data_IF_487811604885
#
_entry.id   IF_487811604885
#
_cell.length_a   1.000
_cell.length_b   1.000
_cell.length_c   1.000
_cell.angle_alpha   90.00
_cell.angle_beta   90.00
_cell.angle_gamma   90.00
#
_symmetry.space_group_name_H-M   'P 1'
#
loop_
_entity.id
_entity.type
_entity.pdbx_description
1 polymer ?
#
# COMPACT_ATOMS: atom_id res chain seq x y z
N UNK A 1 63.68 -13.81 -45.09
CA UNK A 1 63.64 -13.98 -43.39
C UNK A 1 62.79 -12.86 -43.08
N UNK A 2 62.78 -12.66 -41.90
CA UNK A 2 61.96 -11.92 -40.75
C UNK A 2 61.02 -11.07 -40.71
N UNK A 3 59.58 -11.39 -40.90
CA UNK A 3 58.81 -10.47 -40.58
C UNK A 3 59.01 -9.91 -39.10
N UNK A 4 59.17 -8.18 -38.82
CA UNK A 4 59.23 -7.82 -37.30
C UNK A 4 57.72 -7.85 -37.55
N UNK A 5 56.41 -8.37 -36.32
CA UNK A 5 55.38 -8.48 -35.85
C UNK A 5 55.25 -6.87 -35.26
N UNK A 6 54.74 -5.90 -35.65
CA UNK A 6 54.27 -4.56 -34.40
C UNK A 6 53.29 -5.36 -33.53
N UNK A 7 53.31 -5.39 -32.42
CA UNK A 7 52.38 -5.92 -31.48
C UNK A 7 51.69 -4.70 -31.04
N UNK A 8 50.44 -4.23 -31.68
CA UNK A 8 49.66 -2.94 -31.10
C UNK A 8 48.49 -3.91 -30.34
N UNK A 9 48.83 -3.18 -28.81
CA UNK A 9 48.18 -3.04 -27.82
C UNK A 9 46.63 -2.60 -28.00
N UNK A 10 46.10 -3.44 -28.23
CA UNK A 10 44.36 -3.36 -27.99
C UNK A 10 44.02 -2.64 -26.98
N UNK A 11 43.86 -1.73 -25.82
CA UNK A 11 43.00 -1.55 -25.02
C UNK A 11 41.81 -1.57 -25.14
N UNK A 12 41.11 -2.64 -25.01
CA UNK A 12 39.40 -2.83 -25.07
C UNK A 12 38.98 -1.65 -23.60
N UNK A 13 38.63 -0.38 -23.64
CA UNK A 13 37.93 -0.05 -22.50
C UNK A 13 36.52 -0.33 -22.56
N UNK A 14 35.71 -1.56 -21.82
CA UNK A 14 34.50 -1.66 -20.77
C UNK A 14 34.09 -0.44 -20.66
N UNK A 15 33.62 0.07 -21.75
CA UNK A 15 32.38 0.92 -21.42
C UNK A 15 31.46 0.55 -20.53
N UNK A 16 31.34 0.02 -19.61
CA UNK A 16 30.02 -0.06 -18.52
C UNK A 16 29.27 0.96 -18.72
N UNK A 17 28.03 0.59 -19.66
CA UNK A 17 27.12 0.70 -20.00
C UNK A 17 26.09 0.83 -18.84
N UNK A 18 26.10 2.14 -18.04
CA UNK A 18 25.19 1.80 -17.02
C UNK A 18 23.87 2.27 -17.41
N UNK A 19 23.13 1.20 -16.92
CA UNK A 19 21.39 0.74 -17.09
C UNK A 19 20.63 2.37 -17.64
N UNK A 20 20.60 2.60 -18.75
CA UNK A 20 19.96 3.38 -19.25
C UNK A 20 18.36 3.85 -18.59
N UNK A 21 18.88 4.67 -17.23
CA UNK A 21 17.58 4.93 -16.36
C UNK A 21 16.70 5.78 -17.32
N UNK A 22 15.65 5.54 -18.31
CA UNK A 22 14.78 6.31 -18.75
C UNK A 22 13.84 6.86 -17.58
N UNK A 23 14.29 8.17 -17.22
CA UNK A 23 13.30 8.65 -16.35
C UNK A 23 12.35 8.78 -17.15
N UNK A 24 11.04 8.44 -16.29
CA UNK A 24 9.79 8.60 -16.65
C UNK A 24 9.71 10.07 -16.92
N UNK A 25 9.11 11.02 -17.80
CA UNK A 25 9.11 12.09 -17.79
C UNK A 25 7.98 12.38 -16.45
N UNK A 26 7.97 13.16 -15.65
CA UNK A 26 7.48 13.77 -15.00
C UNK A 26 6.19 13.95 -15.25
N UNK A 27 5.07 12.76 -14.86
CA UNK A 27 3.79 13.14 -15.15
C UNK A 27 3.21 13.72 -14.23
N UNK A 28 2.66 15.03 -14.84
CA UNK A 28 1.97 16.03 -13.89
C UNK A 28 0.46 15.68 -13.65
N UNK A 29 0.40 16.06 -11.88
CA UNK A 29 -0.95 15.44 -11.42
C UNK A 29 -2.19 16.08 -12.36
N UNK A 30 -3.23 16.52 -11.99
CA UNK A 30 -4.26 16.44 -12.55
C UNK A 30 -3.78 18.40 -12.28
N UNK A 31 -4.60 18.97 -13.92
CA UNK A 31 -4.47 20.32 -13.75
C UNK A 31 -5.80 20.66 -12.73
N UNK A 32 -6.48 20.04 -12.30
CA UNK A 32 -8.21 20.48 -11.18
C UNK A 32 -7.95 19.35 -10.30
N UNK A 33 -8.81 19.79 -9.17
CA UNK A 33 -8.63 18.89 -8.15
C UNK A 33 -9.84 17.11 -8.06
N UNK A 34 -9.09 16.46 -8.08
CA UNK A 34 -9.49 14.87 -8.79
C UNK A 34 -11.01 14.68 -7.38
N UNK A 35 -12.04 14.34 -8.15
CA UNK A 35 -13.37 13.99 -7.16
C UNK A 35 -13.48 11.76 -7.64
N UNK A 36 -13.76 11.18 -6.38
CA UNK A 36 -13.94 9.86 -7.19
C UNK A 36 -15.07 9.64 -6.50
N UNK A 37 -15.91 8.86 -7.24
CA UNK A 37 -16.95 8.47 -6.86
C UNK A 37 -17.22 6.79 -6.58
N UNK A 38 -17.09 6.47 -5.05
CA UNK A 38 -16.83 5.18 -4.41
C UNK A 38 -18.41 4.24 -4.73
N UNK A 39 -19.01 4.60 -5.28
CA UNK A 39 -20.15 3.89 -5.73
C UNK A 39 -20.07 3.04 -7.17
N UNK A 40 -19.10 4.03 -8.09
CA UNK A 40 -18.68 3.43 -9.22
C UNK A 40 -17.19 2.61 -9.00
N UNK A 41 -16.71 1.95 -9.81
CA UNK A 41 -15.79 0.91 -10.26
C UNK A 41 -14.20 2.03 -10.67
N UNK A 42 -13.74 2.92 -10.02
CA UNK A 42 -12.72 3.83 -10.28
C UNK A 42 -11.47 3.77 -11.07
N UNK A 43 -11.22 1.96 -10.89
CA UNK A 43 -10.45 1.42 -11.55
C UNK A 43 -10.85 1.43 -13.38
N UNK A 44 -11.97 1.89 -13.70
CA UNK A 44 -12.44 1.91 -15.10
C UNK A 44 -11.34 3.21 -15.56
N UNK A 45 -11.05 4.48 -14.86
CA UNK A 45 -10.80 5.45 -15.06
C UNK A 45 -9.51 5.74 -14.75
N UNK A 46 -8.47 4.87 -13.62
CA UNK A 46 -7.64 4.89 -13.49
C UNK A 46 -6.52 3.87 -13.59
N UNK A 47 -5.22 3.88 -13.60
CA UNK A 47 -4.18 2.43 -13.72
C UNK A 47 -3.80 2.79 -12.27
N UNK A 48 -3.87 1.87 -12.25
CA UNK A 48 -3.00 1.75 -10.47
C UNK A 48 -1.52 2.18 -10.48
N UNK A 49 -0.73 3.44 -9.93
CA UNK A 49 0.36 3.37 -10.08
C UNK A 49 1.13 2.99 -9.47
N UNK A 50 2.48 2.66 -10.29
CA UNK A 50 3.53 1.98 -9.94
C UNK A 50 4.61 2.30 -9.41
N UNK A 51 4.22 2.59 -7.83
CA UNK A 51 5.31 3.63 -7.12
C UNK A 51 6.62 3.79 -7.09
N UNK A 52 7.37 4.32 -6.96
CA UNK A 52 8.87 4.59 -7.01
C UNK A 52 9.56 4.20 -6.07
N UNK A 53 9.01 3.73 -4.90
CA UNK A 53 9.54 3.14 -3.47
C UNK A 53 9.81 1.96 -4.33
N UNK A 54 9.04 0.67 -4.55
CA UNK A 54 9.04 -0.16 -4.77
C UNK A 54 9.82 -0.88 -5.76
N UNK A 55 9.72 0.25 -7.26
CA UNK A 55 10.36 0.57 -8.38
C UNK A 55 11.94 0.30 -8.16
N UNK A 56 12.30 1.05 -7.27
CA UNK A 56 14.07 0.88 -6.56
C UNK A 56 14.54 0.24 -6.25
N UNK A 57 13.46 -0.71 -5.16
CA UNK A 57 13.72 -1.88 -4.75
C UNK A 57 14.07 -2.74 -5.73
N UNK A 58 13.20 -2.95 -6.91
CA UNK A 58 12.85 -3.92 -7.85
C UNK A 58 14.20 -3.67 -8.98
N UNK A 59 15.11 -2.29 -9.73
CA UNK A 59 15.70 -1.82 -10.00
C UNK A 59 17.18 -2.48 -8.95
N UNK A 60 17.43 -1.86 -7.83
CA UNK A 60 18.41 -2.65 -6.78
C UNK A 60 18.29 -3.89 -7.21
N UNK A 61 17.40 -4.58 -6.75
CA UNK A 61 17.10 -6.63 -6.95
C UNK A 61 17.80 -7.06 -7.66
N UNK A 62 17.39 -6.39 -9.33
CA UNK A 62 17.55 -6.47 -10.81
C UNK A 62 19.14 -5.87 -11.20
N UNK A 63 19.86 -5.25 -10.96
CA UNK A 63 21.07 -5.10 -10.99
C UNK A 63 21.91 -6.27 -10.12
N UNK A 64 21.50 -7.29 -9.45
CA UNK A 64 22.41 -8.37 -8.57
C UNK A 64 21.95 -9.60 -9.40
N UNK A 65 21.27 -9.36 -10.64
CA UNK A 65 20.85 -10.74 -11.29
C UNK A 65 21.53 -10.72 -12.65
N UNK A 66 22.27 -12.18 -12.57
CA UNK A 66 23.99 -12.23 -13.37
C UNK A 66 23.11 -13.15 -14.67
N UNK A 67 21.37 -13.75 -14.65
CA UNK A 67 21.36 -14.04 -15.66
C UNK A 67 20.24 -12.79 -16.44
N UNK A 68 21.00 -12.61 -17.99
CA UNK A 68 20.19 -11.74 -18.48
C UNK A 68 18.91 -11.53 -18.75
N UNK A 69 18.08 -13.00 -19.26
CA UNK A 69 16.73 -12.91 -19.57
C UNK A 69 15.54 -12.87 -17.48
N UNK A 70 16.02 -13.20 -16.88
CA UNK A 70 15.56 -12.85 -15.72
C UNK A 70 15.57 -11.63 -15.27
N UNK A 71 16.90 -11.03 -15.57
CA UNK A 71 16.81 -9.95 -15.35
C UNK A 71 16.06 -8.90 -15.81
N UNK A 72 15.74 -9.09 -16.90
CA UNK A 72 14.99 -7.76 -18.66
C UNK A 72 13.51 -8.72 -17.59
N UNK A 73 13.36 -9.93 -17.09
CA UNK A 73 11.85 -9.90 -16.64
C UNK A 73 11.64 -9.60 -15.11
N UNK A 74 12.44 -9.59 -14.41
CA UNK A 74 12.49 -8.75 -13.05
C UNK A 74 12.36 -7.19 -13.44
N UNK A 75 12.99 -6.64 -14.13
CA UNK A 75 12.55 -5.09 -14.46
C UNK A 75 11.36 -4.69 -15.19
N UNK A 76 10.68 -5.48 -15.57
CA UNK A 76 8.95 -5.47 -15.79
C UNK A 76 8.84 -5.59 -14.56
N UNK A 77 8.79 -5.96 -13.50
CA UNK A 77 7.64 -5.88 -11.91
C UNK A 77 7.37 -4.49 -11.75
N UNK A 78 8.51 -3.84 -12.23
CA UNK A 78 8.93 -2.27 -11.61
C UNK A 78 8.18 -1.37 -12.19
N UNK A 79 7.16 -1.55 -13.37
CA UNK A 79 5.75 -1.20 -14.10
C UNK A 79 4.58 -1.70 -13.48
N UNK A 80 4.53 -3.08 -12.50
CA UNK A 80 3.23 -3.24 -11.96
C UNK A 80 2.70 -2.48 -10.72
N UNK A 81 1.92 -1.62 -10.83
CA UNK A 81 1.14 -1.16 -9.83
C UNK A 81 1.15 -2.07 -8.62
N UNK A 82 1.90 -1.02 -7.58
CA UNK A 82 1.44 -1.87 -6.59
C UNK A 82 0.69 -0.81 -4.74
N UNK A 83 0.47 -0.80 -3.66
CA UNK A 83 -0.34 -0.35 -2.87
C UNK A 83 1.89 0.07 -1.89
N UNK A 84 1.99 0.92 -1.77
CA UNK A 84 3.11 1.42 -0.87
C UNK A 84 2.33 1.58 0.85
N UNK A 85 2.90 0.72 1.33
CA UNK A 85 2.59 0.79 2.78
C UNK A 85 3.30 1.68 3.78
N UNK A 86 2.41 2.35 4.33
CA UNK A 86 2.72 3.07 5.44
C UNK A 86 2.77 2.68 6.65
N UNK A 87 3.16 1.58 7.23
CA UNK A 87 2.93 0.33 8.40
C UNK A 87 4.00 1.53 9.60
N UNK A 88 4.23 2.48 9.69
CA UNK A 88 4.58 3.36 10.98
C UNK A 88 4.30 4.81 10.29
N UNK A 89 4.39 5.87 11.45
CA UNK A 89 4.75 6.71 11.52
C UNK A 89 5.89 7.54 10.78
N UNK A 90 6.94 7.17 10.82
CA UNK A 90 8.25 7.39 10.15
C UNK A 90 7.68 7.13 8.75
N UNK A 91 7.07 6.10 8.35
CA UNK A 91 7.41 5.42 6.59
C UNK A 91 6.21 6.04 6.43
N UNK A 92 5.40 7.07 6.60
CA UNK A 92 4.60 8.22 6.46
C UNK A 92 5.70 9.03 4.94
N UNK A 93 6.80 9.26 5.60
CA UNK A 93 7.72 10.42 4.58
C UNK A 93 7.85 9.78 3.71
N UNK A 94 7.33 8.25 2.97
CA UNK A 94 7.37 7.91 1.63
C UNK A 94 6.09 8.06 0.64
N UNK A 95 4.90 9.20 1.46
CA UNK A 95 4.20 9.59 0.56
C UNK A 95 4.32 10.60 -0.48
N UNK A 96 5.70 11.53 -0.29
CA UNK A 96 5.64 12.55 -0.72
C UNK A 96 6.61 12.36 -1.92
N UNK A 97 7.28 11.79 -1.91
CA UNK A 97 7.90 10.86 -2.79
C UNK A 97 7.33 10.18 -4.01
N UNK A 98 6.55 9.68 -3.26
CA UNK A 98 5.29 8.89 -4.43
C UNK A 98 4.34 9.68 -5.15
N UNK A 99 3.64 10.68 -4.75
CA UNK A 99 3.09 11.31 -4.79
C UNK A 99 3.09 12.18 -5.64
N UNK A 100 4.22 12.83 -5.75
CA UNK A 100 4.79 13.71 -6.76
C UNK A 100 5.64 13.11 -8.09
N UNK A 101 5.55 11.60 -8.32
CA UNK A 101 5.43 10.70 -9.03
C UNK A 101 4.44 9.97 -9.58
N UNK A 102 3.11 10.95 -9.75
CA UNK A 102 1.87 10.53 -9.71
C UNK A 102 1.23 10.77 -11.23
N UNK A 103 1.19 10.22 -12.37
CA UNK A 103 0.30 10.86 -13.25
C UNK A 103 -1.25 10.82 -13.15
N UNK A 104 -1.96 12.54 -14.07
CA UNK A 104 -2.81 12.11 -13.49
C UNK A 104 -4.01 11.02 -13.68
N UNK A 105 -3.74 10.12 -14.90
CA UNK A 105 -4.21 9.00 -14.94
C UNK A 105 -3.79 7.83 -14.74
N UNK A 106 -3.33 7.70 -13.08
CA UNK A 106 -3.21 7.13 -12.27
C UNK A 106 -3.20 7.30 -10.96
N UNK A 107 -3.97 6.07 -9.95
CA UNK A 107 -4.03 6.17 -9.05
C UNK A 107 -3.14 5.97 -7.45
N UNK A 108 -2.70 5.66 -6.62
CA UNK A 108 -1.95 6.37 -5.98
C UNK A 108 -2.25 5.07 -4.72
N UNK A 109 -1.94 3.86 -4.81
CA UNK A 109 -2.57 3.09 -3.68
C UNK A 109 -1.75 3.18 -2.35
N UNK A 110 -2.33 2.94 -1.19
CA UNK A 110 -1.72 3.57 -0.01
C UNK A 110 -2.49 1.74 0.34
N UNK A 111 -1.56 1.76 1.55
CA UNK A 111 -2.13 0.74 2.79
C UNK A 111 -1.69 1.70 4.10
N UNK A 112 -3.10 1.65 4.61
CA UNK A 112 -3.14 2.17 6.10
C UNK A 112 -3.25 1.17 7.17
N UNK A 113 -1.65 1.06 8.08
CA UNK A 113 -1.38 0.17 8.78
C UNK A 113 -0.62 0.13 10.09
N UNK A 114 -0.97 0.99 10.65
CA UNK A 114 -0.60 1.21 11.92
C UNK A 114 -1.04 1.09 13.45
N UNK A 115 -2.13 0.23 13.41
CA UNK A 115 -3.06 0.18 14.43
C UNK A 115 -2.83 0.10 15.80
N UNK A 116 -3.23 0.50 17.14
CA UNK A 116 -2.15 0.16 18.39
C UNK A 116 -2.70 -1.27 18.85
N UNK A 117 -1.60 -1.97 19.30
CA UNK A 117 -1.88 -3.77 19.00
C UNK A 117 -1.55 -4.14 18.18
N UNK A 118 -1.27 -3.81 16.79
CA UNK A 118 -1.25 -4.58 15.81
C UNK A 118 -0.78 -6.04 15.69
N UNK A 119 -1.43 -6.90 15.06
CA UNK A 119 -1.02 -8.38 14.68
C UNK A 119 -1.38 -8.71 15.87
N UNK A 120 -2.50 -8.56 16.48
CA UNK A 120 -2.70 -9.53 17.82
C UNK A 120 -2.97 -11.09 17.78
N UNK A 121 -2.87 -11.46 16.63
CA UNK A 121 -3.10 -13.05 16.88
C UNK A 121 -1.81 -13.32 16.35
N UNK A 122 -0.32 -12.71 16.27
CA UNK A 122 0.69 -13.22 15.38
C UNK A 122 1.22 -13.65 16.60
N UNK A 123 2.22 -14.04 16.15
CA UNK A 123 3.59 -14.61 16.99
C UNK A 123 4.32 -13.36 17.86
N UNK A 124 4.57 -12.41 16.77
CA UNK A 124 5.42 -11.14 16.57
C UNK A 124 5.03 -9.79 16.16
N UNK A 125 4.73 -9.09 15.99
CA UNK A 125 4.20 -7.97 15.91
C UNK A 125 5.46 -6.81 15.45
N UNK A 126 5.42 -6.29 14.19
CA UNK A 126 6.09 -4.63 14.30
C UNK A 126 5.85 -3.89 14.68
N UNK A 127 4.46 -3.99 14.93
CA UNK A 127 3.49 -2.52 15.34
C UNK A 127 4.68 -1.60 16.55
N UNK A 128 4.42 -0.46 16.11
CA UNK A 128 5.45 0.87 17.03
C UNK A 128 4.44 0.94 18.12
N UNK A 129 2.89 1.68 17.64
CA UNK A 129 2.27 1.52 18.53
C UNK A 129 1.31 0.68 19.50
N UNK A 130 1.75 0.34 20.89
CA UNK A 130 1.12 -0.33 21.80
C UNK A 130 -0.48 -0.25 22.29
N UNK A 131 -0.59 -1.32 22.51
CA UNK A 131 -2.67 -1.29 23.49
C UNK A 131 -2.18 -0.04 23.84
N UNK A 132 -3.94 0.45 24.01
CA UNK A 132 -4.14 1.62 24.45
C UNK A 132 -3.24 3.15 23.87
N UNK A 133 -2.57 3.29 22.94
CA UNK A 133 -1.94 4.53 21.99
C UNK A 133 -2.43 4.97 21.08
N UNK A 134 -4.29 4.56 21.20
CA UNK A 134 -5.19 5.21 19.96
C UNK A 134 -5.16 7.06 19.85
N UNK A 135 -4.80 7.56 20.99
CA UNK A 135 -4.64 9.00 20.80
C UNK A 135 -3.73 9.06 19.77
N UNK A 136 -1.85 8.53 19.69
CA UNK A 136 -0.91 8.62 18.72
C UNK A 136 -1.32 8.40 17.31
N UNK A 137 -2.33 6.72 17.35
CA UNK A 137 -2.66 6.33 15.78
C UNK A 137 -3.66 7.81 15.31
N UNK A 138 -4.75 8.30 16.33
CA UNK A 138 -5.23 9.03 15.65
C UNK A 138 -4.87 10.47 14.84
N UNK A 139 -3.43 10.88 16.37
CA UNK A 139 -2.90 12.51 15.90
C UNK A 139 -1.66 12.79 15.28
N UNK A 140 -0.96 11.69 15.41
CA UNK A 140 0.34 11.27 15.00
C UNK A 140 0.41 10.74 13.32
N UNK A 141 -0.95 9.66 12.91
CA UNK A 141 -0.79 8.86 12.12
C UNK A 141 -1.73 9.46 11.01
N UNK A 142 -3.08 9.45 11.06
CA UNK A 142 -4.25 9.32 10.45
C UNK A 142 -4.57 10.50 10.33
N UNK A 143 -4.60 11.56 11.11
CA UNK A 143 -4.43 13.23 10.88
C UNK A 143 -3.32 13.69 9.94
N UNK A 144 -1.96 13.10 10.11
CA UNK A 144 -1.33 13.88 9.46
C UNK A 144 -1.20 13.17 7.65
N UNK A 145 -1.79 11.72 7.74
CA UNK A 145 -2.43 11.44 6.45
C UNK A 145 -3.38 11.70 5.90
N UNK A 146 -4.41 12.23 6.38
CA UNK A 146 -5.34 13.16 6.16
C UNK A 146 -4.84 14.89 5.75
N UNK A 147 -3.71 15.21 6.34
CA UNK A 147 -3.55 16.54 5.85
C UNK A 147 -2.93 16.35 4.66
N UNK A 148 -2.00 15.74 4.24
CA UNK A 148 -1.14 15.09 3.17
C UNK A 148 -2.08 14.89 1.75
N UNK A 149 -2.85 13.74 2.14
CA UNK A 149 -4.04 13.54 1.00
C UNK A 149 -5.06 14.97 0.56
N UNK A 150 -5.37 16.10 1.20
CA UNK A 150 -5.79 17.41 1.47
C UNK A 150 -4.98 18.42 0.84
N UNK A 151 -3.64 18.41 1.14
CA UNK A 151 -2.51 19.31 0.06
C UNK A 151 -2.25 18.70 -1.13
N UNK A 152 -3.08 17.02 -1.35
CA UNK A 152 -2.57 16.71 -2.99
C UNK A 152 -3.80 16.34 -3.26
N UNK A 153 -4.98 17.60 -3.62
CA UNK A 153 -6.13 17.53 -4.03
C UNK A 153 -6.32 17.36 -5.78
N UNK A 154 -5.34 17.05 -6.47
CA UNK A 154 -5.57 17.16 -7.77
C UNK A 154 -4.83 15.63 -8.18
N UNK A 155 -4.66 14.74 -7.03
CA UNK A 155 -3.96 13.15 -7.05
C UNK A 155 -5.09 12.58 -6.77
N UNK A 156 -5.28 11.19 -7.16
CA UNK A 156 -5.95 10.55 -7.11
C UNK A 156 -5.64 9.09 -6.17
N UNK A 157 -6.66 8.75 -4.80
CA UNK A 157 -6.10 8.13 -4.03
C UNK A 157 -6.73 6.31 -3.71
N UNK A 158 -6.50 5.48 -3.88
CA UNK A 158 -6.99 4.43 -3.35
C UNK A 158 -6.46 3.69 -1.88
N UNK A 159 -7.00 3.55 -0.82
CA UNK A 159 -6.69 3.40 0.18
C UNK A 159 -6.99 2.25 0.95
N UNK A 160 -6.32 0.63 1.52
CA UNK A 160 -6.27 -0.32 2.45
C UNK A 160 -6.18 -0.23 3.63
N UNK A 161 -7.38 -0.16 4.30
CA UNK A 161 -7.70 -0.24 5.82
C UNK A 161 -7.30 -1.02 6.54
N UNK A 162 -6.15 -1.30 7.25
CA UNK A 162 -5.88 -1.92 8.28
C UNK A 162 -5.77 -3.23 8.59
N UNK A 163 -4.70 -4.12 7.12
CA UNK A 163 -4.28 -5.60 7.28
C UNK A 163 -4.48 -6.12 8.62
N UNK A 164 -5.05 -7.22 8.71
CA UNK A 164 -4.89 -8.16 10.03
C UNK A 164 -5.47 -7.52 11.29
N UNK A 165 -6.27 -6.57 11.05
CA UNK A 165 -7.19 -6.04 12.23
C UNK A 165 -8.38 -6.86 12.51
N UNK A 166 -9.87 -5.94 11.95
CA UNK A 166 -10.57 -6.72 12.19
C UNK A 166 -11.11 -8.36 12.40
N UNK A 167 -10.79 -8.82 10.80
CA UNK A 167 -10.74 -10.38 10.75
C UNK A 167 -10.42 -10.87 11.94
N UNK A 168 -9.22 -10.76 13.20
CA UNK A 168 -8.72 -11.09 14.38
C UNK A 168 -9.66 -11.05 15.40
N UNK A 169 -10.76 -10.08 15.25
CA UNK A 169 -11.69 -9.95 16.46
C UNK A 169 -12.86 -10.95 15.94
N UNK A 170 -13.31 -11.33 14.94
CA UNK A 170 -13.99 -12.42 15.10
C UNK A 170 -13.57 -13.66 15.33
N UNK A 171 -11.91 -14.32 14.59
CA UNK A 171 -12.01 -15.70 15.04
C UNK A 171 -10.31 -15.92 16.14
N UNK A 172 -10.51 -15.14 16.27
CA UNK A 172 -8.80 -15.05 17.28
C UNK A 172 -9.16 -14.32 18.82
N UNK A 173 -10.41 -14.10 19.21
CA UNK A 173 -10.83 -12.88 20.29
C UNK A 173 -10.91 -13.51 21.44
N UNK A 174 -10.78 -15.05 21.59
CA UNK A 174 -10.34 -16.00 22.86
C UNK A 174 -8.84 -15.60 23.47
N UNK A 175 -7.81 -14.38 22.46
CA UNK A 175 -6.37 -14.35 22.51
C UNK A 175 -6.48 -13.15 23.56
N UNK A 176 -6.29 -13.33 24.89
CA UNK A 176 -5.96 -12.07 25.68
C UNK A 176 -5.55 -10.90 24.44
N UNK A 177 -4.22 -10.99 23.66
CA UNK A 177 -3.73 -9.89 22.90
C UNK A 177 -4.93 -9.24 22.06
N UNK A 178 -5.59 -10.24 21.90
CA UNK A 178 -6.76 -9.77 20.56
C UNK A 178 -8.09 -9.14 21.42
N UNK A 179 -8.10 -9.42 22.47
CA UNK A 179 -9.61 -8.81 23.89
C UNK A 179 -8.98 -6.98 23.86
N UNK A 180 -7.81 -7.30 24.65
CA UNK A 180 -6.52 -6.13 24.36
C UNK A 180 -6.90 -4.94 23.84
N UNK A 181 -6.67 -5.34 22.67
CA UNK A 181 -6.29 -4.64 21.34
C UNK A 181 -7.90 -4.28 20.75
N UNK A 182 -9.06 -4.93 20.58
CA UNK A 182 -10.66 -4.52 20.63
C UNK A 182 -10.78 -3.54 20.09
N UNK A 183 -11.13 -2.54 21.24
CA UNK A 183 -11.23 -0.96 21.68
C UNK A 183 -10.62 -0.25 20.69
N UNK A 184 -9.04 -0.75 20.32
CA UNK A 184 -8.48 0.31 19.70
C UNK A 184 -8.90 -0.20 18.47
N UNK A 185 -8.83 -1.19 17.94
CA UNK A 185 -8.57 -1.39 16.62
C UNK A 185 -10.48 -1.10 16.16
N UNK A 186 -11.68 -1.31 16.52
CA UNK A 186 -12.75 -1.12 16.15
C UNK A 186 -13.00 0.78 15.94
N UNK A 187 -12.55 1.27 17.17
CA UNK A 187 -12.44 2.63 16.92
C UNK A 187 -11.19 3.61 15.93
N UNK A 188 -10.05 2.79 15.98
CA UNK A 188 -9.30 3.33 15.19
C UNK A 188 -9.24 3.13 13.31
N UNK A 189 -10.03 1.78 13.12
CA UNK A 189 -10.81 1.77 12.13
C UNK A 189 -11.45 2.77 11.03
N UNK A 190 -12.74 2.62 12.30
CA UNK A 190 -13.91 3.74 12.06
C UNK A 190 -13.26 4.94 12.00
N UNK A 191 -12.01 5.82 13.31
CA UNK A 191 -11.65 6.66 12.61
C UNK A 191 -10.79 7.26 11.59
N UNK A 192 -10.52 6.39 11.20
CA UNK A 192 -9.48 6.46 9.63
C UNK A 192 -11.24 6.57 8.45
N UNK A 193 -11.89 6.00 8.38
CA UNK A 193 -12.88 5.78 7.69
C UNK A 193 -13.51 6.44 7.98
N UNK A 194 -13.68 7.64 8.54
CA UNK A 194 -14.16 8.98 9.07
C UNK A 194 -13.65 9.86 8.12
N UNK A 195 -12.20 10.23 9.12
CA UNK A 195 -11.48 11.27 8.52
C UNK A 195 -10.50 11.50 7.47
N UNK A 196 -10.38 10.10 6.66
CA UNK A 196 -9.88 9.93 5.24
C UNK A 196 -10.98 9.89 4.33
N UNK A 197 -12.56 10.42 4.75
CA UNK A 197 -13.52 10.50 3.58
C UNK A 197 -13.48 11.98 3.07
N UNK A 198 -12.79 11.77 1.84
CA UNK A 198 -12.27 12.71 1.10
C UNK A 198 -12.82 12.54 -0.25
N UNK A 199 -12.84 13.63 -1.00
CA UNK A 199 -13.48 13.47 -2.45
C UNK A 199 -12.19 12.99 -3.38
N UNK A 200 -10.87 13.14 -3.27
CA UNK A 200 -10.02 12.41 -4.05
C UNK A 200 -9.27 11.39 -3.21
N UNK A 201 -10.28 10.41 -2.86
CA UNK A 201 -10.37 9.21 -1.97
C UNK A 201 -11.10 8.23 -1.89
N UNK A 202 -10.66 6.58 -2.40
CA UNK A 202 -11.36 5.45 -2.16
C UNK A 202 -10.59 4.84 -1.32
N UNK A 203 -12.24 3.78 -0.37
CA UNK A 203 -11.00 3.14 0.84
C UNK A 203 -11.89 1.92 0.53
N UNK A 204 -11.00 0.54 0.66
CA UNK A 204 -11.42 -0.74 0.95
C UNK A 204 -11.07 -1.24 2.41
N UNK A 205 -11.60 -1.58 3.19
CA UNK A 205 -11.32 -2.26 4.47
C UNK A 205 -10.90 -3.93 4.58
N UNK A 206 -10.00 -3.99 4.95
CA UNK A 206 -9.90 -5.34 5.24
C UNK A 206 -10.67 -6.25 5.51
N UNK A 207 -10.55 -7.58 4.83
CA UNK A 207 -11.85 -8.65 5.47
C UNK A 207 -10.91 -9.94 5.45
N UNK A 208 -9.55 -10.14 5.64
CA UNK A 208 -9.12 -11.11 5.51
C UNK A 208 -8.77 -11.63 3.67
N UNK A 209 -9.29 -13.19 4.23
CA UNK A 209 -8.80 -14.02 3.04
C UNK A 209 -10.21 -15.60 2.97
N UNK A 210 -10.50 -16.15 1.96
CA UNK A 210 -11.01 -17.02 1.45
C UNK A 210 -11.07 -18.17 2.76
N UNK A 211 -9.48 -18.73 3.53
CA UNK A 211 -9.16 -19.39 4.23
C UNK A 211 -9.89 -18.83 5.64
N UNK A 212 -10.03 -17.80 5.62
CA UNK A 212 -10.01 -17.09 7.32
C UNK A 212 -11.76 -16.94 7.14
N UNK A 213 -12.43 -15.44 7.00
CA UNK A 213 -13.82 -14.95 7.01
C UNK A 213 -14.58 -16.16 6.11
N UNK A 214 -13.85 -16.60 5.24
CA UNK A 214 -14.10 -16.86 4.10
C UNK A 214 -15.41 -18.46 4.08
N UNK A 215 -14.93 -19.12 5.63
CA UNK A 215 -15.43 -20.25 6.44
C UNK A 215 -17.38 -19.72 6.60
N UNK A 216 -17.84 -21.10 6.07
CA UNK A 216 -19.31 -20.58 6.30
C UNK A 216 -19.88 -20.22 8.09
N UNK A 217 -19.36 -20.32 9.27
CA UNK A 217 -19.44 -19.62 10.27
C UNK A 217 -18.73 -18.28 10.25
N UNK A 218 -18.03 -17.91 9.63
CA UNK A 218 -17.09 -16.76 9.94
C UNK A 218 -17.89 -15.58 9.19
N UNK A 219 -18.69 -16.63 8.14
CA UNK A 219 -18.79 -15.04 6.73
C UNK A 219 -19.71 -14.41 7.48
N UNK A 220 -20.95 -14.45 8.11
CA UNK A 220 -21.77 -13.88 8.88
C UNK A 220 -21.76 -12.67 10.07
N UNK A 221 -20.63 -13.30 10.90
CA UNK A 221 -19.91 -12.77 11.87
C UNK A 221 -19.19 -11.99 10.98
N UNK A 222 -18.15 -12.27 10.28
CA UNK A 222 -17.14 -11.16 9.45
C UNK A 222 -18.08 -9.84 9.13
N UNK A 223 -19.32 -10.46 8.22
CA UNK A 223 -19.72 -8.89 7.80
C UNK A 223 -20.42 -8.06 8.40
N UNK A 224 -21.03 -8.67 9.82
CA UNK A 224 -21.26 -7.79 11.26
C UNK A 224 -20.13 -7.19 11.64
N UNK A 225 -19.05 -7.66 12.02
CA UNK A 225 -18.01 -6.83 12.74
C UNK A 225 -17.64 -5.88 11.83
N UNK A 226 -17.58 -6.74 10.32
CA UNK A 226 -16.96 -4.74 9.38
C UNK A 226 -18.30 -3.90 9.11
N UNK A 227 -19.15 -4.66 9.10
CA UNK A 227 -20.40 -3.87 9.06
C UNK A 227 -20.93 -2.12 10.38
N UNK A 228 -20.56 -2.83 11.18
CA UNK A 228 -20.29 -2.17 12.39
C UNK A 228 -19.35 -1.26 12.95
N UNK A 229 -18.07 -0.98 12.29
CA UNK A 229 -16.81 -0.49 12.33
C UNK A 229 -17.46 0.44 11.08
N UNK A 230 -18.08 0.15 10.01
CA UNK A 230 -18.63 1.26 8.73
C UNK A 230 -19.23 2.37 9.58
N UNK A 231 -20.52 1.86 10.14
CA UNK A 231 -21.72 2.60 10.96
C UNK A 231 -21.05 3.37 11.70
N UNK A 232 -20.19 2.68 12.42
CA UNK A 232 -19.65 3.65 13.91
C UNK A 232 -18.81 4.89 13.16
N UNK A 233 -18.09 4.75 12.06
CA UNK A 233 -17.76 5.83 11.38
C UNK A 233 -19.00 6.65 10.85
N UNK A 234 -19.87 6.53 10.60
CA UNK A 234 -21.01 7.73 9.93
C UNK A 234 -21.19 6.83 8.82
N UNK A 235 -21.06 5.73 8.04
CA UNK A 235 -21.04 5.13 6.62
C UNK A 235 -20.58 6.68 5.76
N UNK A 236 -19.36 6.82 6.11
CA UNK A 236 -18.80 7.27 4.97
C UNK A 236 -18.41 7.07 3.34
N UNK A 237 -19.16 8.04 2.67
CA UNK A 237 -19.64 7.57 1.29
C UNK A 237 -18.46 6.89 0.03
N UNK A 238 -17.28 7.45 0.61
CA UNK A 238 -16.03 6.98 0.13
C UNK A 238 -15.28 5.43 0.23
N UNK A 239 -16.08 4.66 1.60
CA UNK A 239 -15.77 3.09 2.02
C UNK A 239 -16.50 2.59 0.73
N UNK A 240 -15.67 2.35 -0.38
CA UNK A 240 -16.65 1.20 -1.80
C UNK A 240 -16.77 -0.10 -0.83
N UNK A 241 -15.99 -0.74 -0.05
CA UNK A 241 -16.12 -2.08 -0.08
C UNK A 241 -15.28 -2.67 1.07
N UNK A 242 -14.94 -3.70 0.28
CA UNK A 242 -13.29 -4.46 1.23
C UNK A 242 -12.18 -4.80 0.58
N UNK A 243 -10.83 -5.25 0.89
CA UNK A 243 -9.89 -5.88 0.29
C UNK A 243 -9.83 -7.14 0.59
N UNK A 244 -9.65 -8.25 0.02
CA UNK A 244 -9.31 -9.52 0.43
C UNK A 244 -7.57 -10.25 -0.23
N UNK A 245 -7.62 -11.29 0.91
CA UNK A 245 -6.17 -11.67 0.43
C UNK A 245 -4.89 -11.04 0.28
N UNK A 246 -4.98 -10.02 0.98
CA UNK A 246 -3.95 -8.75 1.28
C UNK A 246 -2.30 -9.66 1.73
N UNK A 247 -1.59 -9.67 1.51
CA UNK A 247 -0.38 -10.59 1.64
C UNK A 247 -0.94 -12.25 1.72
N UNK A 248 -1.77 -12.57 1.19
CA UNK A 248 -1.72 -14.12 1.10
C UNK A 248 -1.69 -14.83 -0.35
N UNK A 249 -2.51 -15.81 -0.42
CA UNK A 249 -1.35 -16.96 -1.58
C UNK A 249 -3.06 -17.31 -2.29
N UNK A 250 -4.44 -17.07 -2.06
CA UNK A 250 -5.03 -17.86 -2.43
C UNK A 250 -5.77 -17.58 -3.78
N UNK A 251 -6.06 -18.75 -4.61
CA UNK A 251 -6.45 -18.08 -5.88
C UNK A 251 -7.70 -17.12 -6.09
N UNK A 252 -7.72 -16.88 -7.18
CA UNK A 252 -8.74 -15.62 -7.39
C UNK A 252 -10.08 -16.40 -7.69
#
# INVERSE_FOLDING_TARGET
MKFSNAAVAAFAASAMAAPNKKPRQSALACDSPVRLDASTNVFQQYTLHANNFYRGEVEAAAAQISDPALKEKALKVADVGSFLWLDTIKNIEKFEPAVADLPCDEILGLVIYDLPGRDCAAKASNGELKVGEIGRYKTEYIDVIAGLLKANPNSAFALIIEPDSLPNLVTNIDLQTCQQSQAGYEEGVAYALKTLNLPNVVMYVDAGHGGWLGWNDNLRPGAQELAKVYKNAGSPSQVRGIATNIAGWNAW
#
